data_IF_544043771607
#
_entry.id   IF_544043771607
#
_cell.length_a   1.000
_cell.length_b   1.000
_cell.length_c   1.000
_cell.angle_alpha   90.00
_cell.angle_beta   90.00
_cell.angle_gamma   90.00
#
_symmetry.space_group_name_H-M   'P 1'
#
loop_
_entity.id
_entity.type
_entity.pdbx_description
1 polymer ?
#
# COMPACT_ATOMS: atom_id res chain seq x y z
N UNK A 1 27.89 -65.76 -0.47
CA UNK A 1 28.75 -65.58 -1.75
C UNK A 1 28.07 -65.84 -2.89
N UNK A 2 28.63 -65.10 -3.79
CA UNK A 2 28.44 -64.82 -5.24
C UNK A 2 26.96 -64.22 -5.25
N UNK A 3 26.77 -63.02 -7.19
CA UNK A 3 26.93 -61.72 -6.78
C UNK A 3 26.16 -61.23 -7.67
N UNK A 4 26.44 -60.01 -8.09
CA UNK A 4 25.64 -59.06 -8.47
C UNK A 4 25.45 -59.71 -10.32
N UNK A 5 24.27 -58.97 -10.92
CA UNK A 5 23.87 -59.14 -12.35
C UNK A 5 23.58 -57.40 -12.91
N UNK A 6 24.60 -56.90 -13.21
CA UNK A 6 24.67 -55.99 -14.54
C UNK A 6 23.28 -55.21 -14.88
N UNK A 7 24.18 -53.66 -14.57
CA UNK A 7 23.52 -52.77 -15.45
C UNK A 7 23.75 -52.66 -16.68
N UNK A 8 23.12 -52.22 -17.74
CA UNK A 8 23.70 -51.57 -18.86
C UNK A 8 22.58 -51.15 -20.04
N UNK A 9 22.15 -50.42 -20.80
CA UNK A 9 22.18 -49.18 -20.45
C UNK A 9 21.04 -47.97 -20.74
N UNK A 10 20.86 -46.73 -20.44
CA UNK A 10 20.47 -45.45 -21.73
C UNK A 10 18.99 -45.18 -21.99
N UNK A 11 18.24 -44.70 -21.21
CA UNK A 11 17.44 -44.01 -22.23
C UNK A 11 17.27 -42.45 -21.55
N UNK A 12 17.62 -41.19 -22.59
CA UNK A 12 17.43 -40.15 -22.23
C UNK A 12 16.10 -39.89 -21.45
N UNK A 13 16.23 -39.50 -20.37
CA UNK A 13 14.48 -38.88 -20.01
C UNK A 13 14.48 -37.00 -20.55
N UNK A 14 13.73 -36.57 -21.51
CA UNK A 14 13.44 -35.44 -21.06
C UNK A 14 12.72 -34.64 -20.27
N UNK A 15 12.44 -33.63 -20.17
CA UNK A 15 11.72 -32.92 -18.47
C UNK A 15 10.31 -32.80 -19.03
N UNK A 16 9.47 -33.31 -18.66
CA UNK A 16 8.13 -33.21 -18.26
C UNK A 16 7.55 -31.94 -18.91
N UNK A 17 6.81 -32.06 -19.96
CA UNK A 17 5.95 -31.08 -20.41
C UNK A 17 5.66 -30.28 -19.29
N UNK A 18 5.57 -28.77 -19.49
CA UNK A 18 4.60 -28.24 -18.45
C UNK A 18 3.14 -27.62 -19.41
N UNK A 19 2.24 -28.56 -18.58
CA UNK A 19 0.25 -28.28 -19.07
C UNK A 19 0.32 -26.67 -19.12
N UNK A 20 0.04 -26.28 -19.52
CA UNK A 20 -0.72 -24.87 -19.79
C UNK A 20 -1.52 -24.94 -18.53
N UNK A 21 -0.92 -23.83 -17.44
CA UNK A 21 -2.51 -23.68 -16.36
C UNK A 21 -3.33 -22.79 -17.20
N UNK A 22 -4.75 -23.59 -17.06
CA UNK A 22 -5.83 -22.56 -17.48
C UNK A 22 -6.23 -21.34 -16.40
N UNK A 23 -6.01 -20.15 -16.45
CA UNK A 23 -6.87 -19.43 -15.69
C UNK A 23 -8.06 -20.16 -14.90
N UNK A 24 -7.78 -20.47 -13.76
CA UNK A 24 -8.81 -20.70 -12.32
C UNK A 24 -9.63 -19.26 -12.15
N UNK A 25 -10.74 -18.97 -13.09
CA UNK A 25 -11.66 -18.25 -13.03
C UNK A 25 -12.45 -18.99 -11.98
N UNK A 26 -12.40 -19.15 -10.49
CA UNK A 26 -13.46 -19.89 -9.92
C UNK A 26 -14.42 -18.72 -10.16
N UNK A 27 -15.42 -19.17 -10.88
CA UNK A 27 -17.19 -18.38 -10.65
C UNK A 27 -17.47 -19.23 -9.01
N UNK A 28 -16.92 -17.95 -8.58
CA UNK A 28 -17.64 -17.63 -7.09
C UNK A 28 -18.88 -17.46 -6.82
N UNK A 29 -20.14 -18.16 -6.89
CA UNK A 29 -21.21 -17.83 -6.64
C UNK A 29 -21.06 -16.31 -6.03
N UNK A 30 -21.46 -15.39 -6.68
CA UNK A 30 -22.00 -14.38 -5.64
C UNK A 30 -22.66 -14.73 -4.25
N UNK A 31 -22.01 -14.76 -3.44
CA UNK A 31 -22.82 -14.47 -2.20
C UNK A 31 -23.37 -13.41 -1.84
N UNK A 32 -25.41 -13.68 -2.02
CA UNK A 32 -25.85 -12.79 -2.32
C UNK A 32 -25.52 -12.05 -0.82
N UNK A 33 -25.57 -10.93 -0.95
CA UNK A 33 -25.73 -9.99 0.13
C UNK A 33 -26.48 -10.37 1.05
N UNK A 34 -26.62 -10.70 2.58
CA UNK A 34 -27.13 -10.77 3.87
C UNK A 34 -28.01 -10.25 3.76
N UNK A 35 -29.19 -10.32 3.54
CA UNK A 35 -30.70 -9.66 3.02
C UNK A 35 -31.04 -9.08 4.30
N UNK A 36 -29.94 -8.13 5.12
CA UNK A 36 -29.99 -7.20 6.17
C UNK A 36 -30.78 -6.11 5.51
N UNK A 37 -31.94 -5.83 5.18
CA UNK A 37 -32.73 -4.48 4.24
C UNK A 37 -32.31 -3.33 4.40
N UNK A 38 -31.42 -2.61 3.62
CA UNK A 38 -31.07 -1.02 3.36
C UNK A 38 -32.43 -0.77 2.60
N UNK A 39 -33.44 -0.33 4.21
CA UNK A 39 -34.29 0.38 3.31
C UNK A 39 -34.03 1.70 2.74
N UNK A 40 -34.58 1.70 1.43
CA UNK A 40 -34.21 3.10 0.24
C UNK A 40 -33.86 4.63 1.31
N UNK A 41 -33.17 5.23 1.29
CA UNK A 41 -33.22 6.39 1.96
C UNK A 41 -33.49 7.63 0.67
N UNK A 42 -34.34 7.08 0.38
CA UNK A 42 -35.35 7.94 -0.64
C UNK A 42 -34.75 8.93 -1.29
N UNK A 43 -33.25 8.55 -1.76
CA UNK A 43 -32.24 9.60 -2.24
C UNK A 43 -31.62 10.54 -1.76
N UNK A 44 -32.08 10.87 -0.49
CA UNK A 44 -31.40 11.75 0.72
C UNK A 44 -29.89 11.23 1.33
N UNK A 45 -29.08 11.70 1.30
CA UNK A 45 -27.45 11.83 2.10
C UNK A 45 -27.44 11.21 3.34
N UNK A 46 -26.91 10.01 3.22
CA UNK A 46 -26.93 9.36 4.63
C UNK A 46 -25.89 10.39 5.69
N UNK A 47 -27.07 10.69 7.01
CA UNK A 47 -26.71 11.83 7.40
C UNK A 47 -25.13 11.16 8.19
N UNK A 48 -24.23 11.41 7.64
CA UNK A 48 -22.62 11.09 8.23
C UNK A 48 -22.39 12.78 8.57
N UNK A 49 -21.82 12.66 9.85
CA UNK A 49 -20.67 13.66 10.22
C UNK A 49 -19.85 14.19 10.59
N UNK A 50 -18.74 14.53 9.58
CA UNK A 50 -17.09 14.47 9.77
C UNK A 50 -16.90 15.56 10.38
N UNK A 51 -16.30 15.06 11.20
CA UNK A 51 -16.00 16.74 12.60
C UNK A 51 -14.38 16.84 12.06
N UNK A 52 -14.82 18.82 12.06
CA UNK A 52 -13.48 18.86 11.35
C UNK A 52 -12.45 19.25 12.16
N UNK A 53 -12.37 18.76 13.29
CA UNK A 53 -11.27 18.86 14.91
C UNK A 53 -10.43 17.17 14.55
N UNK A 54 -10.44 16.12 13.63
CA UNK A 54 -10.14 14.62 13.57
C UNK A 54 -10.56 13.90 12.36
N UNK A 55 -11.43 14.11 11.49
CA UNK A 55 -11.68 13.88 10.42
C UNK A 55 -12.62 12.64 10.79
N UNK A 56 -12.95 12.66 11.84
CA UNK A 56 -13.98 11.06 12.27
C UNK A 56 -14.95 11.11 11.69
N UNK A 57 -15.82 10.07 11.06
CA UNK A 57 -17.27 9.84 10.73
C UNK A 57 -17.31 9.66 12.09
N UNK A 58 -18.80 10.26 12.37
CA UNK A 58 -19.97 9.97 13.29
C UNK A 58 -21.40 9.94 13.18
N UNK A 59 -22.02 9.45 13.83
CA UNK A 59 -23.75 9.04 13.22
C UNK A 59 -24.06 7.60 13.23
N UNK A 60 -25.10 7.24 13.11
CA UNK A 60 -25.60 5.95 12.80
C UNK A 60 -24.96 4.90 11.54
N UNK A 61 -24.49 5.86 10.48
CA UNK A 61 -23.66 4.91 9.71
C UNK A 61 -22.35 4.61 9.52
N UNK A 62 -21.65 5.43 10.34
CA UNK A 62 -20.25 5.81 9.90
C UNK A 62 -19.48 4.22 9.82
N UNK A 63 -19.91 3.54 10.41
CA UNK A 63 -19.39 2.32 10.55
C UNK A 63 -19.72 1.34 9.01
N UNK A 64 -21.02 1.47 8.66
CA UNK A 64 -21.24 1.17 7.26
C UNK A 64 -20.77 2.26 5.81
N UNK A 65 -20.69 3.16 6.01
CA UNK A 65 -20.03 4.00 5.24
C UNK A 65 -18.35 3.53 4.79
N UNK A 66 -17.57 3.35 6.06
CA UNK A 66 -16.16 2.46 6.20
C UNK A 66 -16.28 1.33 6.08
N UNK A 67 -17.25 0.34 6.03
CA UNK A 67 -16.80 -1.21 5.81
C UNK A 67 -16.98 -0.75 4.01
N UNK A 68 -18.01 0.02 3.92
CA UNK A 68 -18.55 0.15 2.43
C UNK A 68 -17.14 0.93 1.21
N UNK A 69 -16.71 1.84 1.80
CA UNK A 69 -14.96 2.38 1.36
C UNK A 69 -14.08 1.44 1.53
N UNK A 70 -13.83 0.57 2.75
CA UNK A 70 -13.08 -0.49 2.55
C UNK A 70 -13.41 -1.87 1.72
N UNK A 71 -14.58 -2.29 1.50
CA UNK A 71 -14.93 -3.42 0.47
C UNK A 71 -14.38 -2.65 -0.98
N UNK A 72 -15.39 -1.54 -1.38
CA UNK A 72 -15.27 -1.12 -2.68
C UNK A 72 -13.62 -0.70 -3.35
N UNK A 73 -12.79 -0.60 -1.58
CA UNK A 73 -11.55 -0.01 -1.92
C UNK A 73 -10.84 -1.30 -2.33
N UNK A 74 -10.83 -2.73 -1.88
CA UNK A 74 -10.31 -3.89 -1.86
C UNK A 74 -11.19 -4.74 -3.02
N UNK A 75 -12.52 -4.39 -3.45
CA UNK A 75 -12.75 -5.06 -4.68
C UNK A 75 -12.03 -4.52 -6.05
N UNK A 76 -12.11 -3.42 -5.96
CA UNK A 76 -11.45 -2.38 -7.63
C UNK A 76 -10.14 -2.43 -6.89
N UNK A 77 -9.24 -2.56 -5.93
CA UNK A 77 -8.07 -2.74 -6.12
C UNK A 77 -7.91 -3.99 -5.27
N UNK A 78 -7.04 -4.77 -5.86
CA UNK A 78 -6.71 -6.38 -5.61
C UNK A 78 -5.63 -6.53 -5.41
N UNK A 79 -5.29 -6.15 -3.95
CA UNK A 79 -3.93 -5.97 -3.31
C UNK A 79 -4.19 -7.23 -3.00
N UNK A 80 -3.68 -8.37 -3.40
CA UNK A 80 -3.37 -10.08 -2.64
C UNK A 80 -3.22 -10.01 -1.04
N UNK A 81 -2.65 -9.09 -0.58
CA UNK A 81 -2.18 -9.09 0.62
C UNK A 81 -2.50 -8.24 1.76
N UNK A 82 -3.30 -8.27 3.09
CA UNK A 82 -3.91 -7.43 3.75
C UNK A 82 -3.00 -6.51 3.98
N UNK A 83 -1.51 -6.36 3.91
CA UNK A 83 -0.56 -5.47 4.37
C UNK A 83 0.27 -5.15 3.44
N UNK A 84 0.87 -4.19 2.84
CA UNK A 84 1.42 -3.24 2.28
C UNK A 84 2.79 -4.25 2.58
N UNK A 85 3.48 -4.01 3.82
CA UNK A 85 4.70 -4.49 4.44
C UNK A 85 4.91 -6.19 3.83
N UNK A 86 3.85 -6.94 3.70
CA UNK A 86 3.74 -8.26 3.06
C UNK A 86 3.49 -8.36 1.63
N UNK A 87 3.38 -7.84 0.61
CA UNK A 87 3.44 -7.89 -0.24
C UNK A 87 4.87 -8.31 -0.83
N UNK A 88 4.86 -9.05 -1.89
CA UNK A 88 5.72 -9.98 -2.31
C UNK A 88 7.03 -8.59 -2.73
N UNK A 89 8.06 -9.33 -2.55
CA UNK A 89 9.06 -8.14 -2.78
C UNK A 89 9.43 -8.19 -4.37
N UNK A 90 8.97 -9.59 -4.95
CA UNK A 90 9.06 -9.51 -6.68
C UNK A 90 8.37 -8.69 -7.07
N UNK A 91 6.71 -8.70 -6.89
CA UNK A 91 5.09 -7.30 -7.08
C UNK A 91 6.02 -6.27 -7.33
N UNK A 92 6.26 -6.16 -5.84
CA UNK A 92 6.89 -4.51 -6.02
C UNK A 92 8.09 -4.42 -6.99
N UNK A 93 9.32 -5.00 -7.01
CA UNK A 93 10.27 -4.69 -8.00
C UNK A 93 9.63 -4.82 -9.09
N UNK A 94 8.80 -5.52 -9.90
CA UNK A 94 8.01 -5.37 -11.13
C UNK A 94 7.59 -4.40 -11.68
N UNK A 95 7.06 -3.32 -10.17
CA UNK A 95 6.11 -2.24 -10.44
C UNK A 95 7.23 -1.64 -10.86
N UNK A 96 8.51 -1.38 -9.74
CA UNK A 96 9.93 -0.07 -9.70
C UNK A 96 10.17 -0.75 -11.20
N UNK A 97 10.05 -1.91 -11.93
CA UNK A 97 11.00 -2.32 -13.12
C UNK A 97 10.28 -1.84 -14.33
N UNK A 98 8.78 -1.60 -14.05
CA UNK A 98 8.08 -0.92 -15.22
C UNK A 98 8.53 0.53 -15.42
N UNK A 99 7.82 1.23 -13.99
CA UNK A 99 8.65 2.58 -13.66
C UNK A 99 9.57 3.39 -14.61
N UNK A 100 10.67 2.32 -14.15
CA UNK A 100 12.29 2.45 -14.92
C UNK A 100 12.04 2.33 -16.15
N UNK A 101 11.52 1.29 -16.68
CA UNK A 101 11.65 1.01 -18.18
C UNK A 101 10.79 2.13 -18.98
N UNK A 102 9.43 2.36 -18.45
CA UNK A 102 9.11 3.83 -19.01
C UNK A 102 9.65 5.10 -19.47
N UNK A 103 10.47 4.97 -18.27
CA UNK A 103 11.38 6.25 -17.92
C UNK A 103 12.48 6.39 -19.11
N UNK A 104 12.88 4.84 -19.94
CA UNK A 104 14.31 5.08 -20.58
C UNK A 104 13.43 5.80 -21.89
N UNK A 105 11.88 6.29 -22.72
CA UNK A 105 11.60 6.52 -23.34
C UNK A 105 11.60 7.93 -23.34
N UNK A 106 11.69 9.01 -24.13
CA UNK A 106 11.36 10.58 -24.01
C UNK A 106 10.16 10.65 -24.44
N UNK A 107 9.63 9.77 -25.28
CA UNK A 107 8.10 10.00 -25.88
C UNK A 107 7.05 8.72 -25.24
N UNK A 108 5.88 9.53 -25.14
CA UNK A 108 4.87 8.21 -24.22
C UNK A 108 4.54 7.66 -25.99
N UNK A 109 4.48 7.65 -26.84
CA UNK A 109 4.27 6.86 -28.20
C UNK A 109 5.80 6.03 -28.55
N UNK A 110 6.56 6.37 -28.23
CA UNK A 110 7.51 4.93 -28.00
C UNK A 110 7.45 4.44 -27.26
N UNK A 111 7.14 4.94 -25.59
CA UNK A 111 7.02 3.63 -24.62
C UNK A 111 5.53 2.79 -25.01
N UNK A 112 4.59 3.73 -25.51
CA UNK A 112 3.65 2.41 -25.89
C UNK A 112 4.03 1.52 -26.58
N UNK A 113 4.78 2.07 -27.94
CA UNK A 113 5.41 0.89 -28.71
C UNK A 113 6.32 0.06 -28.30
N UNK A 114 6.68 0.19 -27.00
CA UNK A 114 7.57 -0.49 -26.26
C UNK A 114 7.71 -1.16 -24.94
N UNK A 115 6.42 -2.20 -24.59
CA UNK A 115 5.88 -2.58 -23.40
C UNK A 115 6.76 -3.77 -22.37
N UNK A 116 6.91 -3.55 -21.32
CA UNK A 116 7.54 -4.18 -20.68
C UNK A 116 7.26 -5.69 -20.54
N UNK A 117 8.39 -6.83 -20.58
CA UNK A 117 7.88 -7.95 -20.42
C UNK A 117 7.02 -8.53 -19.40
N UNK A 118 6.45 -7.80 -18.05
CA UNK A 118 6.06 -8.72 -17.09
C UNK A 118 4.72 -7.74 -17.44
N UNK A 119 4.07 -7.41 -18.46
CA UNK A 119 3.15 -6.96 -18.49
C UNK A 119 2.19 -7.54 -19.65
N UNK A 120 1.15 -8.50 -19.89
CA UNK A 120 0.50 -9.14 -20.84
C UNK A 120 -0.02 -8.43 -21.62
N UNK A 121 -0.64 -8.05 -21.31
CA UNK A 121 -1.78 -6.62 -22.25
C UNK A 121 -1.37 -5.81 -22.78
N UNK A 122 -1.37 -5.36 -23.89
CA UNK A 122 -0.93 -4.08 -24.80
C UNK A 122 -1.38 -3.01 -24.07
N UNK A 123 -3.13 -3.21 -23.46
CA UNK A 123 -4.15 -1.93 -23.48
C UNK A 123 -3.31 -1.72 -21.45
N UNK A 124 -3.01 -2.33 -20.57
CA UNK A 124 -2.84 -2.14 -19.64
C UNK A 124 -1.56 -1.43 -19.56
N UNK A 125 -0.51 -1.70 -21.03
CA UNK A 125 0.83 -0.77 -20.78
C UNK A 125 0.46 0.55 -21.46
N UNK A 126 -0.13 0.42 -22.13
CA UNK A 126 -0.71 1.88 -22.79
C UNK A 126 -1.44 2.87 -21.55
N UNK A 127 -2.46 1.96 -21.00
CA UNK A 127 -2.76 2.63 -19.31
C UNK A 127 -2.10 3.43 -19.05
N UNK A 128 -0.89 2.31 -18.31
CA UNK A 128 0.45 2.77 -17.64
C UNK A 128 0.94 4.10 -18.23
N UNK A 129 1.42 3.95 -19.64
CA UNK A 129 2.32 4.89 -20.24
C UNK A 129 1.19 6.15 -20.26
N UNK A 130 0.07 6.11 -20.44
CA UNK A 130 -0.97 7.05 -20.01
C UNK A 130 -0.86 7.71 -18.49
N UNK A 131 -1.03 7.01 -17.65
CA UNK A 131 -1.25 7.70 -16.31
C UNK A 131 0.06 8.39 -16.07
N UNK A 132 1.19 7.22 -16.24
CA UNK A 132 2.79 8.26 -15.98
C UNK A 132 3.01 9.29 -16.89
N UNK A 133 2.88 9.32 -17.89
CA UNK A 133 2.69 10.53 -18.59
C UNK A 133 1.54 11.58 -18.55
N UNK A 134 0.03 11.92 -17.58
CA UNK A 134 -0.44 12.79 -17.09
C UNK A 134 0.25 13.72 -16.86
N UNK A 135 -0.33 15.02 -16.94
CA UNK A 135 0.11 15.99 -16.23
C UNK A 135 -0.61 16.29 -15.15
N UNK A 136 -1.32 15.82 -14.23
CA UNK A 136 -2.08 15.54 -13.18
C UNK A 136 -1.38 14.54 -12.34
N UNK A 137 -0.69 13.87 -12.97
CA UNK A 137 0.22 12.29 -12.58
C UNK A 137 1.67 13.83 -11.93
N UNK A 138 2.23 14.27 -13.19
CA UNK A 138 3.50 14.80 -13.16
C UNK A 138 3.01 15.78 -12.10
N UNK A 139 2.43 16.43 -11.84
CA UNK A 139 2.22 17.92 -11.29
C UNK A 139 2.19 16.79 -9.61
N UNK A 140 1.13 15.85 -9.32
CA UNK A 140 1.17 15.25 -7.75
C UNK A 140 2.63 15.06 -7.75
N UNK A 141 3.26 14.46 -8.41
CA UNK A 141 5.09 14.11 -8.02
C UNK A 141 5.71 15.29 -7.95
N UNK A 142 5.65 16.08 -8.63
CA UNK A 142 6.61 17.83 -8.25
C UNK A 142 6.08 17.76 -7.23
N UNK A 143 4.89 17.83 -6.93
CA UNK A 143 4.63 19.18 -5.56
C UNK A 143 4.99 18.26 -4.22
N UNK A 144 4.43 16.70 -4.90
CA UNK A 144 5.10 15.53 -3.41
C UNK A 144 7.00 15.64 -3.40
N UNK A 145 7.49 15.90 -4.16
CA UNK A 145 9.17 15.85 -4.33
C UNK A 145 9.24 16.88 -3.28
N UNK A 146 8.61 18.23 -3.51
CA UNK A 146 8.73 19.19 -2.82
C UNK A 146 8.26 19.37 -1.60
N UNK A 147 7.43 18.69 -1.45
CA UNK A 147 6.90 18.27 0.12
C UNK A 147 7.95 17.64 0.69
N UNK A 148 8.36 16.41 -0.02
CA UNK A 148 9.33 15.59 0.79
C UNK A 148 10.65 16.68 1.44
N UNK A 149 11.22 17.60 0.01
CA UNK A 149 12.55 18.16 0.43
C UNK A 149 12.19 19.17 1.47
N UNK A 150 11.25 19.75 1.68
CA UNK A 150 10.73 20.55 2.62
C UNK A 150 10.75 19.28 4.24
N UNK A 151 10.90 18.20 4.38
CA UNK A 151 10.45 17.64 5.99
C UNK A 151 11.90 17.68 6.15
N UNK A 152 12.71 18.38 7.26
CA UNK A 152 13.45 18.55 8.36
C UNK A 152 13.98 16.61 9.34
N UNK A 153 12.70 16.52 9.62
CA UNK A 153 12.99 15.12 10.46
C UNK A 153 11.52 13.95 9.77
N UNK A 154 12.21 12.76 9.83
CA UNK A 154 10.89 11.93 9.99
C UNK A 154 10.80 11.65 11.75
N UNK A 155 9.58 10.94 11.94
CA UNK A 155 9.10 10.19 13.42
C UNK A 155 9.51 9.16 12.94
N UNK A 156 10.08 8.19 14.16
CA UNK A 156 10.45 7.13 14.75
C UNK A 156 8.88 6.09 15.03
N UNK A 157 7.70 7.09 15.50
CA UNK A 157 6.25 6.05 15.61
C UNK A 157 6.09 5.15 14.66
N UNK A 158 6.25 4.78 13.87
CA UNK A 158 5.95 4.03 12.81
C UNK A 158 4.53 3.86 12.28
N UNK A 159 3.66 3.11 12.42
CA UNK A 159 2.41 2.76 11.55
C UNK A 159 1.30 3.64 12.37
N UNK A 160 2.11 3.80 13.71
CA UNK A 160 0.30 4.34 14.88
C UNK A 160 0.43 6.05 15.04
N UNK A 161 -0.87 5.84 15.07
CA UNK A 161 -0.71 7.98 14.92
C UNK A 161 0.04 8.37 16.69
N UNK A 162 0.25 9.92 16.35
CA UNK A 162 0.28 10.21 17.26
C UNK A 162 -0.11 10.22 18.77
N UNK A 163 -1.58 10.28 18.51
CA UNK A 163 -2.35 10.17 19.58
C UNK A 163 -2.35 9.06 19.96
N UNK A 164 -2.26 7.34 19.50
CA UNK A 164 -2.04 6.42 19.74
C UNK A 164 -0.81 5.74 20.73
N UNK A 165 0.38 7.07 20.61
CA UNK A 165 0.79 6.71 21.53
C UNK A 165 1.25 7.33 22.77
N UNK A 166 0.63 8.86 22.69
CA UNK A 166 0.06 9.56 23.80
C UNK A 166 -0.60 8.96 24.89
N UNK A 167 -1.89 7.91 24.20
CA UNK A 167 -2.90 7.48 24.76
C UNK A 167 -2.16 5.69 25.61
N UNK A 168 -1.59 5.30 24.94
CA UNK A 168 -0.31 4.40 25.48
C UNK A 168 0.26 4.55 26.72
N UNK A 169 0.99 5.66 26.63
CA UNK A 169 1.81 6.44 27.53
C UNK A 169 1.19 6.87 28.66
N UNK A 170 -0.10 7.53 28.66
CA UNK A 170 -1.62 8.10 29.78
C UNK A 170 -1.59 6.86 29.97
N UNK A 171 -1.89 5.69 29.51
CA UNK A 171 -2.63 4.33 30.78
C UNK A 171 -1.44 3.91 31.17
N UNK A 172 -1.03 3.25 30.75
CA UNK A 172 0.91 3.24 31.47
C UNK A 172 1.19 4.19 32.93
N UNK A 173 1.17 5.43 32.42
CA UNK A 173 1.35 6.75 33.49
C UNK A 173 0.32 7.09 34.15
N UNK A 174 -0.49 6.56 33.71
CA UNK A 174 -1.64 7.59 34.60
C UNK A 174 -2.05 9.36 34.44
N UNK A 175 -1.02 10.05 33.46
CA UNK A 175 -1.14 11.13 32.94
C UNK A 175 -1.49 11.20 31.54
N UNK A 176 -1.94 12.31 30.69
CA UNK A 176 -2.11 12.74 29.82
C UNK A 176 -0.53 13.24 29.07
N UNK A 177 -0.47 13.18 28.02
CA UNK A 177 1.10 12.93 27.21
C UNK A 177 0.96 14.93 26.71
N UNK A 178 1.54 15.82 26.50
CA UNK A 178 1.37 17.20 25.94
C UNK A 178 2.03 16.54 24.96
N UNK A 179 1.80 17.64 23.51
CA UNK A 179 1.95 17.41 22.34
C UNK A 179 3.54 17.58 22.64
N UNK A 180 4.37 18.44 23.31
CA UNK A 180 5.72 18.93 23.67
C UNK A 180 6.69 17.48 23.65
N UNK A 181 5.63 16.66 24.85
CA UNK A 181 6.72 15.44 25.17
C UNK A 181 6.17 14.11 24.68
N UNK A 182 4.97 14.26 23.23
CA UNK A 182 4.35 13.62 22.58
C UNK A 182 5.86 13.84 21.44
N UNK A 183 6.31 15.24 20.97
CA UNK A 183 6.90 15.24 20.23
C UNK A 183 8.48 14.39 20.63
N UNK A 184 8.94 14.41 21.53
CA UNK A 184 9.88 13.95 21.83
C UNK A 184 9.87 12.72 21.72
N UNK A 185 8.82 11.80 22.81
CA UNK A 185 8.45 10.53 22.55
C UNK A 185 8.86 10.00 20.85
N UNK A 186 8.14 10.70 19.81
CA UNK A 186 8.62 9.78 18.67
C UNK A 186 9.91 10.49 17.95
N UNK A 187 10.72 11.21 17.93
CA UNK A 187 11.62 12.05 17.68
C UNK A 187 13.40 11.80 18.29
N UNK A 188 12.99 10.98 19.72
CA UNK A 188 13.85 10.46 20.51
C UNK A 188 14.15 9.26 21.18
N UNK A 189 15.08 8.43 21.35
CA UNK A 189 15.39 7.23 22.10
C UNK A 189 16.25 7.83 23.10
N UNK A 190 16.55 6.75 24.04
CA UNK A 190 17.70 7.19 25.31
C UNK A 190 18.78 6.43 24.81
N UNK A 191 18.76 5.01 24.42
CA UNK A 191 20.37 5.37 23.35
C UNK A 191 20.77 5.64 21.92
N UNK A 192 19.88 6.06 20.82
CA UNK A 192 20.31 6.65 20.00
C UNK A 192 20.42 8.32 20.18
N UNK A 193 19.62 8.72 21.14
CA UNK A 193 19.86 10.55 21.07
C UNK A 193 18.26 11.10 20.41
N UNK A 194 18.39 11.95 20.04
CA UNK A 194 17.58 12.29 18.67
C UNK A 194 17.73 11.96 17.59
N UNK A 195 16.93 11.94 16.59
CA UNK A 195 17.16 11.54 14.97
C UNK A 195 17.64 12.10 14.08
N UNK A 196 17.57 13.90 14.69
CA UNK A 196 18.62 14.82 14.05
C UNK A 196 18.75 15.75 14.69
N UNK A 197 20.25 16.67 14.48
CA UNK A 197 20.45 18.34 15.04
C UNK A 197 18.57 18.63 14.65
N UNK A 198 18.24 18.99 13.65
CA UNK A 198 17.02 20.00 13.41
C UNK A 198 15.82 19.23 14.35
N UNK A 199 15.49 18.19 14.90
CA UNK A 199 14.43 17.74 15.71
C UNK A 199 14.82 18.09 17.04
N UNK A 200 16.34 18.07 17.28
CA UNK A 200 16.56 19.26 18.58
C UNK A 200 16.17 20.10 18.71
N UNK A 201 16.93 20.86 17.94
CA UNK A 201 16.55 22.63 17.93
C UNK A 201 15.51 22.83 17.50
N UNK A 202 14.55 22.32 16.83
CA UNK A 202 13.21 22.19 16.72
C UNK A 202 12.52 22.17 18.23
N UNK A 203 12.68 20.87 18.84
CA UNK A 203 12.29 21.29 20.48
C UNK A 203 12.35 22.01 21.27
N UNK A 204 13.47 22.51 21.39
CA UNK A 204 14.34 23.59 22.07
C UNK A 204 13.72 24.85 22.00
N UNK A 205 12.94 24.70 21.02
CA UNK A 205 12.29 26.00 20.11
C UNK A 205 11.18 26.42 20.90
N UNK A 206 10.81 25.17 21.72
CA UNK A 206 9.11 24.70 21.83
C UNK A 206 9.18 25.48 23.05
N UNK A 207 9.65 25.55 23.85
CA UNK A 207 10.07 25.73 25.33
C UNK A 207 10.91 27.38 25.04
#
# INVERSE_FOLDING_TARGET
MAPGRKRSPSELTQPPTTTPMTPFYVDVPMHTSNEGTSSSNGGKPLPITIKPSDGKQTGKYCEKLSNEIGLTVRQHAPVRVEKWKQMPRAEINTMLDRIKHFKKFPTVVEAKRNPHESVSNQEDWDYLCDRFSSEEFKRRSAINSVNRSKMPFHHRGGSRSFIQHGLQVSTENGEMVGQIELFKLVHWKSQDGWINQEARDYYVRLF
#
